data_IF_345333627636
#
_entry.id   IF_345333627636
#
_cell.length_a   1.000
_cell.length_b   1.000
_cell.length_c   1.000
_cell.angle_alpha   90.00
_cell.angle_beta   90.00
_cell.angle_gamma   90.00
#
_symmetry.space_group_name_H-M   'P 1'
#
loop_
_entity.id
_entity.type
_entity.pdbx_description
1 polymer ?
#
# COMPACT_ATOMS: atom_id res chain seq x y z
N UNK A 1 -2.66 -2.99 -6.30
CA UNK A 1 -2.85 -3.69 -7.17
C UNK A 1 -3.37 -2.85 -8.47
N UNK A 2 -3.50 -2.39 -9.46
CA UNK A 2 -4.15 -2.13 -10.57
C UNK A 2 -4.54 -3.09 -11.38
N UNK A 3 -5.92 -3.53 -11.81
CA UNK A 3 -6.07 -4.57 -12.70
C UNK A 3 -4.92 -5.84 -12.08
N UNK A 4 -5.15 -5.95 -10.81
CA UNK A 4 -4.35 -7.33 -10.64
C UNK A 4 -3.12 -7.65 -10.86
N UNK A 5 -2.30 -6.07 -11.66
CA UNK A 5 -1.02 -6.37 -11.61
C UNK A 5 0.06 -5.26 -10.14
N UNK A 6 0.71 -6.09 -9.49
CA UNK A 6 1.31 -5.90 -8.68
C UNK A 6 2.35 -4.16 -9.15
N UNK A 7 2.15 -3.15 -8.53
CA UNK A 7 2.53 -1.80 -8.35
C UNK A 7 3.40 -1.43 -7.63
N UNK A 8 3.53 -2.07 -6.24
CA UNK A 8 4.47 -2.09 -5.00
C UNK A 8 4.19 -3.17 -4.14
N UNK A 9 5.51 -3.59 -3.26
CA UNK A 9 5.04 -4.59 -2.34
C UNK A 9 6.07 -3.29 -1.13
N UNK A 10 5.39 -3.79 -0.05
CA UNK A 10 5.93 -3.23 1.18
C UNK A 10 5.97 -4.58 2.50
N UNK A 11 7.28 -5.32 2.02
CA UNK A 11 7.34 -6.33 3.05
C UNK A 11 7.33 -6.04 4.40
N UNK A 12 7.05 -6.78 5.51
CA UNK A 12 7.28 -6.79 7.05
C UNK A 12 8.69 -6.85 6.94
N UNK A 13 9.55 -6.12 7.54
CA UNK A 13 10.76 -5.82 7.91
C UNK A 13 10.88 -5.65 9.80
N UNK A 14 9.66 -6.05 10.38
CA UNK A 14 10.01 -5.73 11.84
C UNK A 14 11.53 -6.40 12.65
N UNK A 15 11.84 -7.56 11.89
CA UNK A 15 12.77 -8.02 12.44
C UNK A 15 14.28 -7.24 12.21
N UNK A 16 14.38 -6.11 11.27
CA UNK A 16 15.43 -5.35 10.93
C UNK A 16 14.87 -4.12 12.10
N UNK A 17 13.59 -4.11 13.00
CA UNK A 17 13.61 -2.78 13.77
C UNK A 17 12.57 -1.72 12.77
N UNK A 18 11.77 -2.17 11.63
CA UNK A 18 11.22 -1.34 10.69
C UNK A 18 9.38 -1.55 11.32
N UNK A 19 8.84 -0.07 11.52
CA UNK A 19 7.44 -0.84 12.30
C UNK A 19 6.49 -1.63 10.88
N UNK A 20 5.85 -2.25 10.91
CA UNK A 20 5.10 -2.53 9.77
C UNK A 20 3.15 -2.85 10.56
N UNK A 21 2.26 -2.07 9.64
CA UNK A 21 0.82 -2.41 10.01
C UNK A 21 0.42 -3.51 10.27
N UNK A 22 0.43 -3.70 11.56
CA UNK A 22 0.00 -5.32 11.86
C UNK A 22 -1.08 -5.41 13.08
N UNK A 23 -0.62 -4.74 14.24
CA UNK A 23 -1.81 -4.56 15.22
C UNK A 23 -2.57 -3.58 15.20
N UNK A 24 -2.59 -2.39 14.77
CA UNK A 24 -3.59 -1.39 14.18
C UNK A 24 -4.39 -1.69 13.44
N UNK A 25 -5.99 -1.89 13.83
CA UNK A 25 -7.31 -1.96 12.73
C UNK A 25 -7.26 -0.54 12.01
N UNK A 26 -7.86 -0.89 10.53
CA UNK A 26 -7.81 0.29 9.61
C UNK A 26 -8.75 0.34 9.22
N UNK A 27 -10.00 1.85 9.24
CA UNK A 27 -10.41 1.78 8.50
C UNK A 27 -10.37 2.14 6.92
N UNK A 28 -11.40 1.90 5.60
CA UNK A 28 -10.98 2.40 4.61
C UNK A 28 -11.98 3.45 3.99
N UNK A 29 -11.22 4.15 3.52
CA UNK A 29 -11.17 5.53 3.39
C UNK A 29 -11.18 6.31 1.85
N UNK A 30 -12.22 7.02 1.45
CA UNK A 30 -12.05 7.53 -0.10
C UNK A 30 -12.34 8.91 -0.34
N UNK A 31 -11.81 10.22 -0.61
CA UNK A 31 -12.24 11.31 -0.72
C UNK A 31 -11.61 11.59 -2.63
N UNK A 32 -12.17 13.14 -2.28
CA UNK A 32 -11.90 13.71 -3.50
C UNK A 32 -11.97 15.28 -3.06
N UNK A 33 -10.73 16.05 -3.20
CA UNK A 33 -10.30 17.25 -2.41
C UNK A 33 -9.30 17.89 -3.07
N UNK A 34 -9.17 19.34 -3.02
CA UNK A 34 -8.27 19.97 -3.51
C UNK A 34 -6.74 19.88 -2.43
N UNK A 35 -5.62 19.88 -3.59
CA UNK A 35 -4.10 19.55 -3.18
C UNK A 35 -3.18 20.68 -3.75
N UNK A 36 -3.83 21.39 -3.72
CA UNK A 36 -2.76 22.41 -5.01
C UNK A 36 -1.26 22.40 -4.49
N UNK A 37 -1.25 22.73 -3.16
CA UNK A 37 0.49 22.90 -2.98
C UNK A 37 1.56 21.53 -3.12
N UNK A 38 0.91 20.58 -3.26
CA UNK A 38 1.63 19.49 -4.31
C UNK A 38 1.13 18.25 -4.95
N UNK A 39 0.13 18.28 -5.53
CA UNK A 39 -0.11 17.21 -6.20
C UNK A 39 -0.26 17.35 -7.93
N UNK A 40 0.07 18.54 -8.88
CA UNK A 40 0.30 18.63 -9.77
C UNK A 40 1.71 19.35 -10.17
N UNK A 41 2.32 18.41 -10.74
CA UNK A 41 3.74 19.03 -10.82
C UNK A 41 4.46 20.01 -10.22
N UNK A 42 4.56 19.24 -8.46
CA UNK A 42 4.81 19.61 -7.03
C UNK A 42 4.10 20.96 -6.86
N UNK A 43 2.95 20.84 -7.15
CA UNK A 43 2.22 22.15 -7.01
C UNK A 43 2.32 23.52 -7.94
N UNK A 44 3.19 23.25 -8.74
CA UNK A 44 2.96 24.52 -9.41
C UNK A 44 2.09 24.49 -10.89
N UNK A 45 1.13 23.68 -10.74
CA UNK A 45 0.05 23.69 -11.36
C UNK A 45 -1.58 23.77 -10.43
N UNK A 46 -2.11 24.77 -10.53
CA UNK A 46 -3.41 24.66 -9.34
C UNK A 46 -4.19 24.57 -9.81
N UNK A 47 -5.37 23.88 -9.57
CA UNK A 47 -6.98 23.79 -9.46
C UNK A 47 -7.67 25.26 -10.30
N UNK A 48 -7.78 25.06 -11.52
CA UNK A 48 -8.68 25.98 -12.69
C UNK A 48 -10.14 25.76 -12.35
N UNK A 49 -10.49 26.00 -11.53
CA UNK A 49 -12.36 26.32 -10.45
C UNK A 49 -13.72 26.35 -11.85
N UNK A 50 -12.85 26.65 -12.94
CA UNK A 50 -13.56 27.02 -14.01
C UNK A 50 -14.08 25.73 -14.79
N UNK A 51 -13.56 24.58 -14.50
CA UNK A 51 -13.75 23.24 -15.13
C UNK A 51 -14.93 22.50 -14.05
N UNK A 52 -15.00 23.00 -12.83
CA UNK A 52 -15.94 22.71 -11.81
C UNK A 52 -17.25 22.17 -12.13
N UNK A 53 -18.01 20.92 -11.54
CA UNK A 53 -17.87 20.26 -10.63
C UNK A 53 -16.39 18.90 -11.13
N UNK A 54 -15.69 18.64 -10.44
CA UNK A 54 -15.06 17.75 -10.49
C UNK A 54 -15.55 16.42 -9.86
N UNK A 55 -15.56 15.13 -10.80
CA UNK A 55 -16.58 14.26 -10.40
C UNK A 55 -15.63 13.15 -9.84
N UNK A 56 -15.68 11.65 -9.27
CA UNK A 56 -14.69 10.72 -8.95
C UNK A 56 -16.15 9.69 -8.64
N UNK A 57 -16.41 8.59 -9.88
CA UNK A 57 -17.00 7.67 -9.53
C UNK A 57 -16.55 6.15 -8.63
N UNK A 58 -16.82 5.34 -8.28
CA UNK A 58 -16.58 4.68 -7.81
C UNK A 58 -17.81 3.22 -7.36
N UNK A 59 -17.23 2.10 -8.21
CA UNK A 59 -18.47 0.74 -7.62
C UNK A 59 -17.53 0.07 -7.13
N UNK A 60 -18.19 -1.19 -6.76
CA UNK A 60 -17.55 -2.44 -6.28
C UNK A 60 -17.10 -2.69 -4.78
N UNK A 61 -18.21 -1.83 -3.96
CA UNK A 61 -17.26 -1.66 -2.67
C UNK A 61 -17.41 -2.77 -1.64
N UNK A 62 -16.19 -3.77 -2.12
CA UNK A 62 -16.69 -5.25 -1.78
C UNK A 62 -15.25 -5.19 -0.26
N UNK A 63 -15.47 -5.77 0.64
CA UNK A 63 -14.47 -5.56 1.93
C UNK A 63 -14.41 -7.01 1.99
N UNK A 64 -13.39 -7.77 2.07
CA UNK A 64 -13.37 -9.17 2.47
C UNK A 64 -12.43 -9.19 3.49
N UNK A 65 -12.08 -8.86 4.84
CA UNK A 65 -11.32 -8.78 5.85
C UNK A 65 -11.81 -9.20 6.96
N UNK A 66 -11.07 -9.23 7.95
CA UNK A 66 -11.12 -9.41 9.12
C UNK A 66 -11.46 -8.58 10.04
N UNK A 67 -12.85 -8.49 10.41
CA UNK A 67 -13.55 -7.06 11.48
C UNK A 67 -12.99 -7.18 13.06
N UNK A 68 -12.09 -6.33 13.08
CA UNK A 68 -11.95 -5.84 14.23
C UNK A 68 -12.81 -4.80 15.26
N UNK A 69 -13.21 -4.69 16.24
CA UNK A 69 -13.82 -4.06 16.92
C UNK A 69 -12.65 -2.92 17.37
N UNK A 70 -13.40 -1.38 17.83
CA UNK A 70 -12.63 -0.32 17.71
C UNK A 70 -12.34 -0.57 19.10
N UNK A 71 -12.93 -1.23 20.08
CA UNK A 71 -13.09 -1.47 21.51
C UNK A 71 -11.93 -2.20 22.10
N UNK A 72 -11.38 -3.50 21.30
CA UNK A 72 -10.40 -4.40 21.26
C UNK A 72 -8.96 -3.37 21.30
N UNK A 73 -8.17 -4.12 22.45
CA UNK A 73 -6.66 -3.31 22.53
C UNK A 73 -6.20 -4.18 21.14
N UNK A 74 -4.88 -3.56 20.64
CA UNK A 74 -4.41 -3.82 19.56
C UNK A 74 -3.96 -4.78 19.48
N UNK A 75 -3.29 -5.56 20.78
CA UNK A 75 -2.70 -6.62 21.09
C UNK A 75 -3.68 -8.17 20.72
N UNK A 76 -4.76 -7.74 20.68
CA UNK A 76 -5.93 -8.92 20.79
C UNK A 76 -6.53 -8.70 19.40
N UNK A 77 -6.40 -7.89 18.49
CA UNK A 77 -7.16 -7.61 17.23
C UNK A 77 -6.21 -8.63 16.51
N UNK A 78 -4.64 -8.31 16.64
CA UNK A 78 -3.55 -9.21 15.92
C UNK A 78 -4.10 -11.15 15.91
N UNK A 79 -4.29 -11.60 16.81
CA UNK A 79 -4.75 -12.58 17.48
C UNK A 79 -5.84 -13.22 16.86
N UNK A 80 -7.40 -12.08 16.83
CA UNK A 80 -8.34 -12.42 16.16
C UNK A 80 -8.22 -12.68 14.60
N UNK A 81 -7.21 -11.78 13.56
CA UNK A 81 -6.90 -11.89 12.38
C UNK A 81 -5.87 -12.70 12.04
N UNK A 82 -5.22 -13.66 13.09
CA UNK A 82 -4.50 -14.87 12.19
C UNK A 82 -5.43 -15.93 12.11
N UNK A 83 -4.62 -16.57 11.19
CA UNK A 83 -5.53 -18.18 10.53
C UNK A 83 -5.19 -19.02 11.81
N UNK A 84 -5.89 -20.32 12.13
CA UNK A 84 -5.93 -21.04 12.85
C UNK A 84 -6.76 -22.06 12.33
N UNK A 85 -6.81 -23.47 13.24
CA UNK A 85 -7.43 -24.65 12.94
C UNK A 85 -8.92 -24.55 12.24
N UNK A 86 -9.67 -23.25 13.02
CA UNK A 86 -10.55 -23.23 12.63
C UNK A 86 -11.25 -22.29 11.89
N UNK A 87 -10.24 -21.06 11.77
CA UNK A 87 -10.75 -20.00 10.98
C UNK A 87 -9.40 -19.67 9.76
N UNK A 88 -9.85 -20.48 8.34
CA UNK A 88 -8.48 -19.95 7.57
C UNK A 88 -8.82 -18.77 6.76
N UNK A 89 -7.50 -17.50 6.77
CA UNK A 89 -8.17 -16.19 5.71
C UNK A 89 -7.39 -16.91 4.70
N UNK A 90 -7.66 -16.77 3.57
CA UNK A 90 -7.31 -17.31 2.03
C UNK A 90 -5.81 -16.23 2.10
N UNK A 91 -5.56 -14.73 2.31
CA UNK A 91 -4.16 -14.08 2.44
C UNK A 91 -3.35 -14.68 3.15
N UNK A 92 -3.70 -15.24 4.46
CA UNK A 92 -2.24 -15.93 5.07
C UNK A 92 -2.13 -17.32 4.49
N UNK A 93 -2.68 -17.94 3.48
CA UNK A 93 -2.08 -19.03 2.73
C UNK A 93 -0.71 -18.81 2.52
N UNK A 94 0.42 -19.86 2.48
CA UNK A 94 1.88 -20.06 2.13
C UNK A 94 2.08 -19.63 0.95
N UNK A 95 1.07 -19.86 -0.28
CA UNK A 95 1.36 -19.46 -1.49
C UNK A 95 0.89 -17.91 -1.98
N UNK A 96 0.59 -17.49 -0.75
CA UNK A 96 0.28 -15.49 -0.84
C UNK A 96 1.55 -14.92 0.03
N UNK A 97 2.43 -15.79 0.88
CA UNK A 97 3.54 -15.23 1.41
C UNK A 97 4.22 -13.83 0.78
N UNK A 98 4.60 -14.43 -0.62
CA UNK A 98 4.93 -13.59 -1.84
C UNK A 98 4.32 -13.11 -3.02
N UNK A 99 5.01 -12.57 -3.81
CA UNK A 99 4.26 -12.61 -5.50
C UNK A 99 4.97 -13.79 -5.91
N UNK A 100 4.03 -14.29 -6.88
CA UNK A 100 4.79 -15.38 -7.79
C UNK A 100 5.03 -14.75 -8.47
N UNK A 101 6.57 -16.22 -9.36
CA UNK A 101 7.17 -15.34 -10.72
C UNK A 101 6.66 -14.48 -12.20
N UNK A 102 5.30 -14.59 -11.76
CA UNK A 102 4.76 -13.94 -13.12
C UNK A 102 4.66 -12.29 -12.51
N UNK A 103 4.17 -12.69 -11.43
CA UNK A 103 3.67 -10.89 -10.80
C UNK A 103 4.61 -10.20 -10.51
N UNK A 104 5.85 -11.00 -10.03
CA UNK A 104 7.46 -10.58 -9.71
C UNK A 104 7.73 -9.80 -11.12
N UNK A 105 7.13 -10.76 -12.25
CA UNK A 105 7.74 -9.74 -13.67
C UNK A 105 7.01 -8.73 -14.02
N UNK A 106 5.81 -8.57 -13.52
CA UNK A 106 4.69 -7.58 -13.71
C UNK A 106 5.90 -6.36 -12.85
N UNK A 107 5.72 -6.76 -11.63
CA UNK A 107 6.23 -5.55 -11.01
C UNK A 107 7.61 -5.00 -11.12
N UNK A 108 8.45 -5.61 -11.79
CA UNK A 108 9.61 -4.98 -12.37
C UNK A 108 9.42 -4.57 -13.28
N UNK A 109 8.49 -4.70 -14.52
CA UNK A 109 7.61 -3.85 -15.78
C UNK A 109 7.49 -2.39 -15.14
N UNK A 110 6.37 -2.62 -14.59
CA UNK A 110 5.63 -1.54 -14.01
C UNK A 110 7.10 -0.72 -13.46
N UNK A 111 7.80 -0.97 -12.36
CA UNK A 111 8.81 -0.24 -12.32
C UNK A 111 9.98 0.07 -13.31
N UNK A 112 9.77 -0.77 -14.30
CA UNK A 112 11.15 0.02 -15.14
C UNK A 112 10.30 0.60 -16.29
N UNK A 113 8.90 1.08 -16.87
CA UNK A 113 8.36 1.47 -17.49
C UNK A 113 7.15 2.50 -17.13
N UNK A 114 6.84 2.40 -16.15
CA UNK A 114 6.60 3.32 -15.22
C UNK A 114 6.45 4.22 -14.22
N UNK A 115 7.49 3.78 -13.10
CA UNK A 115 7.81 4.56 -12.17
C UNK A 115 8.58 5.71 -12.65
N UNK A 116 7.81 7.10 -12.32
CA UNK A 116 8.29 8.36 -12.29
C UNK A 116 8.97 9.06 -10.99
N UNK A 117 8.87 8.47 -9.78
CA UNK A 117 9.48 8.41 -8.63
C UNK A 117 9.45 7.37 -7.35
N UNK A 118 10.56 6.93 -6.99
CA UNK A 118 10.51 6.38 -6.07
C UNK A 118 11.75 6.48 -4.81
N UNK A 119 11.06 7.01 -3.50
CA UNK A 119 11.92 7.69 -2.58
C UNK A 119 13.19 6.16 -2.10
N UNK A 120 13.09 5.38 -2.45
CA UNK A 120 14.22 4.28 -2.45
C UNK A 120 15.72 5.19 -3.51
N UNK A 121 15.23 5.70 -4.18
CA UNK A 121 16.38 5.92 -5.36
C UNK A 121 16.82 7.70 -4.61
N UNK A 122 15.39 8.15 -3.71
CA UNK A 122 15.45 9.94 -3.75
C UNK A 122 16.70 10.11 -3.07
N UNK A 123 18.20 10.33 -3.47
CA UNK A 123 19.55 10.29 -2.50
C UNK A 123 19.49 11.73 -1.83
N UNK A 124 18.39 13.01 -1.99
CA UNK A 124 18.11 14.52 -2.07
C UNK A 124 17.43 14.30 -0.21
N UNK A 125 16.70 13.10 -0.57
CA UNK A 125 15.86 13.18 0.59
C UNK A 125 15.99 12.51 1.44
N UNK A 126 16.71 11.30 0.91
CA UNK A 126 17.15 10.14 1.72
C UNK A 126 18.52 9.70 1.49
N UNK A 127 19.77 10.58 2.58
CA UNK A 127 21.50 10.53 2.07
C UNK A 127 21.64 9.24 2.76
N UNK A 128 20.58 8.19 3.45
CA UNK A 128 21.24 6.72 3.51
C UNK A 128 19.70 5.82 2.98
N UNK A 129 19.90 5.35 2.64
CA UNK A 129 18.96 4.20 1.85
C UNK A 129 18.44 3.89 2.94
N UNK A 130 16.72 4.01 2.66
CA UNK A 130 15.81 3.54 3.56
C UNK A 130 16.23 1.93 4.07
N UNK A 131 16.29 1.25 5.01
CA UNK A 131 16.82 -0.24 5.61
C UNK A 131 15.46 -1.28 4.40
N UNK A 132 14.66 -1.11 4.02
CA UNK A 132 13.36 -1.88 3.49
C UNK A 132 13.65 -1.48 2.14
N UNK A 133 15.06 -0.77 1.39
CA UNK A 133 15.35 -0.53 0.05
C UNK A 133 16.43 -1.35 -0.34
N UNK A 134 16.99 -1.81 0.47
CA UNK A 134 18.24 -2.25 0.28
C UNK A 134 17.74 -3.99 -0.44
N UNK A 135 16.98 -4.56 -0.05
CA UNK A 135 16.70 -6.24 -0.93
C UNK A 135 15.53 -5.50 -1.92
N UNK A 136 15.56 -4.43 -2.56
CA UNK A 136 14.30 -4.37 -3.59
C UNK A 136 15.04 -3.81 -5.01
N UNK A 137 16.69 -4.47 -4.81
CA UNK A 137 17.69 -4.25 -6.09
C UNK A 137 17.28 -5.59 -6.93
N UNK A 138 16.49 -5.09 -8.36
CA UNK A 138 16.50 -6.20 -9.19
C UNK A 138 16.70 -5.30 -10.24
#
# INVERSE_FOLDING_TARGET
MVDETPIRVHTNMEHKGLPFPKDQAMGVYSSIWNADDWATQGGRVKTDWSHAPFFASYKNFEIDACECPVSLASADNAKKCSSSAEKRYWWDEPTLSELNLHQSHQLMWVRAKHMVYDYCSDTARFPVIPVECEHHRH
#
